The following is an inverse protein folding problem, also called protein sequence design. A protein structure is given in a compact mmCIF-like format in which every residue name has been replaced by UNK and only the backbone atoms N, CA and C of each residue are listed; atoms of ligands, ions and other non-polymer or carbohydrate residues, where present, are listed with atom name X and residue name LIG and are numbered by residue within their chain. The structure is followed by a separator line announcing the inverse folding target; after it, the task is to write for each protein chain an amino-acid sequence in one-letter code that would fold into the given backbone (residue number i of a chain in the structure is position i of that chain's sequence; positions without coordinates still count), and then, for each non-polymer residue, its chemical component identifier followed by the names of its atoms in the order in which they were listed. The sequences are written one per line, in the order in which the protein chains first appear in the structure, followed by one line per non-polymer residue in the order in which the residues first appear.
data_IF_992522419495
#
_entry.id   IF_992522419495
#
_cell.length_a   1.000
_cell.length_b   1.000
_cell.length_c   1.000
_cell.angle_alpha   90.00
_cell.angle_beta   90.00
_cell.angle_gamma   90.00
#
_symmetry.space_group_name_H-M   'P 1'
#
loop_
_entity.id
_entity.type
_entity.pdbx_description
1 polymer ?
#
# COMPACT_ATOMS: atom_id res chain seq x y z
N UNK A 1 4.93 -3.28 8.14
CA UNK A 1 3.95 -1.82 8.10
C UNK A 1 3.44 -1.49 9.62
N UNK A 2 3.29 -1.09 10.67
CA UNK A 2 2.87 -0.53 11.76
C UNK A 2 2.21 0.45 12.23
N UNK A 3 0.89 0.31 12.36
CA UNK A 3 0.11 1.74 12.75
C UNK A 3 -0.36 2.06 13.93
N UNK A 4 0.58 1.73 14.80
CA UNK A 4 0.72 2.24 16.24
C UNK A 4 0.56 3.66 15.94
N UNK A 5 1.34 4.34 15.14
CA UNK A 5 1.11 5.79 15.31
C UNK A 5 0.37 6.50 14.60
N UNK A 6 -0.35 5.96 14.08
CA UNK A 6 -1.65 6.27 13.28
C UNK A 6 -1.69 5.82 11.63
N UNK A 7 -2.46 6.33 11.01
CA UNK A 7 -2.67 5.90 9.38
C UNK A 7 -1.37 6.14 8.87
N UNK A 8 -0.87 5.24 7.88
CA UNK A 8 -0.47 5.06 7.21
C UNK A 8 -0.75 5.29 5.42
N UNK A 9 0.28 5.74 4.46
CA UNK A 9 -0.53 6.00 2.93
C UNK A 9 0.89 5.27 2.59
N UNK A 10 0.22 4.29 1.59
CA UNK A 10 1.41 3.46 0.73
C UNK A 10 0.78 3.74 -0.78
N UNK A 11 2.01 4.65 -1.06
CA UNK A 11 1.95 4.93 -3.07
C UNK A 11 2.18 3.76 -3.61
N UNK A 12 1.36 2.95 -4.44
CA UNK A 12 1.83 2.09 -5.25
C UNK A 12 2.16 2.02 -6.64
N UNK A 13 2.90 1.57 -6.95
CA UNK A 13 3.34 1.56 -8.76
C UNK A 13 2.23 1.19 -9.40
N UNK A 14 2.33 1.63 -10.61
CA UNK A 14 1.61 0.00 -11.31
C UNK A 14 2.18 -0.64 -11.84
N UNK A 15 0.77 -1.63 -12.33
CA UNK A 15 1.44 -3.13 -12.63
C UNK A 15 2.27 -4.25 -11.30
N UNK A 16 1.54 -4.04 -10.17
CA UNK A 16 1.40 -4.22 -9.65
C UNK A 16 0.94 -5.75 -9.08
N UNK A 17 0.97 -6.74 -8.01
CA UNK A 17 -0.14 -7.62 -7.63
C UNK A 17 0.27 -8.26 -6.23
N UNK A 18 -0.25 -8.41 -5.34
CA UNK A 18 -0.14 -8.83 -4.32
C UNK A 18 -1.12 -8.56 -3.09
N UNK A 19 -1.26 -9.33 -1.93
CA UNK A 19 -1.95 -8.55 -0.83
C UNK A 19 -1.46 -7.97 0.04
N UNK A 20 -2.40 -7.59 1.07
CA UNK A 20 -1.81 -6.83 2.72
C UNK A 20 -2.52 -8.04 3.40
N UNK A 21 -1.42 -8.20 4.63
CA UNK A 21 -2.01 -9.51 5.65
C UNK A 21 -1.73 -8.67 6.71
N UNK A 22 -2.79 -8.99 7.93
CA UNK A 22 -2.53 -8.63 9.26
C UNK A 22 -1.33 -9.49 9.87
N UNK A 23 -1.51 -9.17 11.18
CA UNK A 23 0.34 -9.77 11.72
C UNK A 23 -0.17 -11.45 12.19
N UNK A 24 -1.49 -11.96 11.94
CA UNK A 24 -1.74 -13.53 11.93
C UNK A 24 -1.86 -13.81 10.30
N UNK A 25 -1.36 -13.12 9.25
CA UNK A 25 -1.47 -13.57 7.71
C UNK A 25 -2.61 -13.53 7.43
N UNK A 26 -3.94 -12.92 7.68
CA UNK A 26 -4.95 -13.19 7.35
C UNK A 26 -5.13 -12.35 6.13
N UNK A 27 -5.90 -12.18 4.95
CA UNK A 27 -6.23 -11.26 4.28
C UNK A 27 -6.92 -9.81 4.57
N UNK A 28 -6.08 -8.86 4.24
CA UNK A 28 -6.73 -7.83 4.58
C UNK A 28 -7.71 -7.04 3.12
N UNK A 29 -6.42 -6.84 2.10
CA UNK A 29 -6.70 -6.82 1.07
C UNK A 29 -5.45 -7.06 -0.20
N UNK A 30 -6.28 -6.82 -1.28
CA UNK A 30 -5.05 -7.05 -2.57
C UNK A 30 -5.12 -5.40 -3.44
N UNK A 31 -3.79 -5.30 -3.34
CA UNK A 31 -3.41 -4.19 -3.93
C UNK A 31 -2.94 -4.48 -5.66
N UNK A 32 -3.20 -3.33 -6.40
CA UNK A 32 -2.25 -3.85 -7.59
C UNK A 32 -4.00 -4.28 -8.88
N UNK A 33 -3.30 -5.44 -9.52
CA UNK A 33 -4.31 -5.95 -10.50
C UNK A 33 -5.47 -6.50 -10.07
N UNK A 34 -5.57 -7.06 -8.98
CA UNK A 34 -6.92 -7.68 -8.56
C UNK A 34 -7.42 -6.84 -7.33
N UNK A 35 -6.78 -5.42 -6.99
CA UNK A 35 -7.09 -4.16 -5.91
C UNK A 35 -8.00 -3.13 -6.44
N UNK A 36 -8.28 -2.50 -5.58
CA UNK A 36 -8.84 -1.40 -5.99
C UNK A 36 -8.81 0.00 -7.11
N UNK A 37 -7.19 -0.09 -7.14
CA UNK A 37 -6.71 0.49 -8.11
C UNK A 37 -6.19 -0.34 -9.22
N UNK A 38 -7.04 -1.56 -9.67
CA UNK A 38 -7.06 -2.51 -10.87
C UNK A 38 -5.82 -2.64 -11.80
N UNK A 39 -4.32 -2.52 -10.73
CA UNK A 39 -3.42 -2.19 -11.61
C UNK A 39 -2.88 -0.82 -12.18
N UNK A 40 -3.76 -0.19 -11.64
CA UNK A 40 -3.45 1.76 -12.79
C UNK A 40 -2.00 2.47 -11.91
N UNK A 41 -1.86 1.42 -10.29
CA UNK A 41 -1.27 2.27 -9.30
C UNK A 41 -2.27 3.26 -8.44
N UNK A 42 -1.74 3.59 -7.09
CA UNK A 42 -2.71 4.77 -6.42
C UNK A 42 -2.16 4.60 -5.44
N UNK A 43 -3.17 5.58 -4.20
CA UNK A 43 -2.16 5.92 -2.82
C UNK A 43 -3.43 4.86 -2.07
N UNK A 44 -3.02 4.00 -1.42
CA UNK A 44 -4.35 3.35 -0.33
C UNK A 44 -3.65 4.24 0.91
N UNK A 45 -4.70 4.36 1.54
CA UNK A 45 -4.88 4.26 3.07
C UNK A 45 -5.18 3.18 4.49
N UNK A 46 -4.23 2.97 4.88
CA UNK A 46 -3.87 1.59 5.46
C UNK A 46 -4.32 2.22 7.33
N UNK A 47 -5.52 2.01 8.12
CA UNK A 47 -6.03 2.16 8.85
C UNK A 47 -5.93 1.60 10.23
N UNK A 48 -5.22 1.58 11.22
CA UNK A 48 -5.22 0.93 12.61
C UNK A 48 -6.42 0.49 12.79
N UNK A 49 -6.25 -0.33 14.06
CA UNK A 49 -8.07 -0.84 14.29
C UNK A 49 -8.37 0.08 15.20
N UNK A 50 -9.69 -0.03 14.70
CA UNK A 50 -10.51 0.60 15.33
C UNK A 50 -10.10 2.23 15.50
N UNK A 51 -9.88 2.66 14.25
CA UNK A 51 -9.67 4.41 13.67
C UNK A 51 -11.28 4.79 13.71
N UNK A 52 -11.20 5.90 14.11
CA UNK A 52 -12.54 7.23 13.97
C UNK A 52 -12.05 8.17 13.53
N UNK A 53 -10.87 8.68 13.56
CA UNK A 53 -10.30 10.05 12.78
C UNK A 53 -11.04 10.04 11.06
N UNK A 54 -10.65 11.29 11.35
CA UNK A 54 -10.71 11.77 9.49
C UNK A 54 -10.35 10.81 8.51
N UNK A 55 -11.15 10.91 7.59
CA UNK A 55 -10.50 9.96 6.45
C UNK A 55 -10.67 10.90 5.70
N UNK A 56 -9.57 11.26 4.93
CA UNK A 56 -9.61 12.92 3.08
C UNK A 56 -9.59 11.86 2.03
N UNK A 57 -10.71 12.44 1.62
CA UNK A 57 -10.51 11.67 0.11
C UNK A 57 -9.13 11.28 -0.71
N UNK A 58 -9.20 10.23 -1.49
CA UNK A 58 -8.24 10.19 -2.87
C UNK A 58 -7.64 9.09 -2.15
N UNK A 59 -8.36 8.60 -1.22
CA UNK A 59 -6.76 6.97 -0.92
C UNK A 59 -8.15 5.63 -1.50
N UNK A 60 -7.53 4.76 -1.64
CA UNK A 60 -8.55 3.40 -1.20
C UNK A 60 -7.86 3.09 0.51
N UNK A 61 -9.36 3.21 0.50
CA UNK A 61 -9.13 2.81 2.47
C UNK A 61 -9.19 1.71 2.64
N UNK A 62 -8.04 1.04 3.42
CA UNK A 62 -7.94 -0.57 3.59
C UNK A 62 -8.16 -0.16 5.84
N UNK A 63 -8.98 -1.46 6.15
CA UNK A 63 -8.96 -1.35 7.10
C UNK A 63 -8.88 -2.96 7.90
N UNK A 64 -7.22 -2.69 8.90
CA UNK A 64 -6.77 -3.94 9.19
C UNK A 64 -7.15 -3.89 10.88
N UNK A 65 -7.45 -5.17 11.25
CA UNK A 65 -7.34 -5.80 12.45
C UNK A 65 -6.54 -5.46 13.24
N UNK A 66 -5.18 -5.63 12.92
CA UNK A 66 -4.10 -5.40 13.45
C UNK A 66 -3.40 -4.48 13.50
N UNK A 67 -2.50 -3.45 14.23
CA UNK A 67 -1.08 -2.53 14.17
C UNK A 67 -0.54 -3.16 13.11
N UNK A 68 0.33 -4.03 13.26
CA UNK A 68 1.16 -5.27 12.47
C UNK A 68 0.50 -5.02 10.95
N UNK A 69 1.07 -5.11 9.37
CA UNK A 69 0.76 -5.19 8.94
C UNK A 69 1.84 -6.02 7.55
N UNK A 70 1.89 -7.07 6.96
CA UNK A 70 2.33 -7.34 5.82
C UNK A 70 2.11 -7.05 4.46
N UNK A 71 2.73 -6.50 3.27
CA UNK A 71 2.79 -6.28 2.03
C UNK A 71 3.68 -7.08 1.38
N UNK A 72 2.62 -8.14 0.77
CA UNK A 72 3.50 -9.03 -0.49
C UNK A 72 3.15 -8.62 -1.63
N UNK A 73 3.78 -8.24 -2.54
CA UNK A 73 3.64 -7.80 -4.20
C UNK A 73 4.90 -8.33 -4.98
N UNK A 74 4.31 -8.66 -6.34
CA UNK A 74 5.04 -9.16 -7.23
C UNK A 74 5.21 -8.19 -8.05
N UNK A 75 6.26 -8.15 -9.21
CA UNK A 75 5.89 -7.46 -10.54
C UNK A 75 6.09 -8.38 -11.67
N UNK A 76 5.76 -8.10 -12.84
CA UNK A 76 5.92 -8.68 -14.27
C UNK A 76 7.22 -8.23 -14.97
N UNK A 77 7.29 -9.65 -15.14
CA UNK A 77 9.00 -9.46 -15.84
C UNK A 77 8.51 -8.89 -17.37
N UNK A 78 9.05 -8.29 -18.16
CA UNK A 78 9.29 -7.76 -19.16
C UNK A 78 10.22 -8.51 -20.29
N UNK A 79 9.65 -9.20 -21.03
CA UNK A 79 10.80 -10.17 -22.18
C UNK A 79 11.52 -11.17 -21.06
N UNK A 80 11.18 -11.19 -20.03
CA UNK A 80 11.83 -11.94 -19.22
C UNK A 80 13.27 -11.42 -18.28
N UNK A 81 12.65 -10.02 -18.42
CA UNK A 81 13.61 -9.11 -17.39
C UNK A 81 13.20 -9.04 -16.15
N UNK A 82 13.27 -8.94 -15.16
CA UNK A 82 12.41 -8.37 -13.62
C UNK A 82 13.12 -6.91 -14.06
N UNK A 83 14.07 -6.56 -14.20
CA UNK A 83 14.79 -5.15 -13.64
C UNK A 83 13.69 -4.32 -13.81
N UNK A 84 12.50 -3.59 -15.07
CA UNK A 84 11.71 -3.18 -15.53
C UNK A 84 10.74 -2.72 -13.96
N UNK A 85 10.13 -4.00 -13.33
CA UNK A 85 9.93 -3.88 -12.30
C UNK A 85 10.31 -3.42 -11.25
N UNK A 86 11.34 -4.13 -10.69
CA UNK A 86 12.21 -3.95 -9.54
C UNK A 86 12.79 -1.79 -9.40
N UNK A 87 13.10 -1.84 -10.96
CA UNK A 87 12.82 -0.13 -10.86
C UNK A 87 11.90 0.40 -10.70
N UNK A 88 11.11 -0.02 -11.04
CA UNK A 88 9.35 0.93 -10.85
C UNK A 88 9.31 0.60 -9.33
N UNK A 89 9.38 -0.32 -8.84
CA UNK A 89 8.97 -0.64 -7.30
C UNK A 89 10.54 0.56 -6.36
N UNK A 90 11.20 0.59 -6.95
CA UNK A 90 12.37 1.34 -6.23
C UNK A 90 11.94 2.72 -6.29
N UNK A 91 11.39 3.36 -7.15
CA UNK A 91 11.29 4.62 -8.11
C UNK A 91 9.87 4.99 -7.41
N UNK A 92 8.97 4.30 -7.08
CA UNK A 92 7.29 4.84 -7.11
C UNK A 92 6.77 4.22 -5.59
N UNK A 93 6.89 3.06 -5.58
CA UNK A 93 6.60 2.70 -4.22
C UNK A 93 6.91 4.00 -2.88
N UNK A 94 6.05 4.51 -1.88
CA UNK A 94 6.21 4.89 -0.70
C UNK A 94 5.38 4.13 0.12
N UNK A 95 5.86 4.58 1.80
CA UNK A 95 5.05 4.57 2.91
C UNK A 95 5.09 5.58 3.91
N UNK A 96 4.52 6.10 4.32
CA UNK A 96 4.74 7.18 5.50
C UNK A 96 3.43 7.56 5.80
N UNK A 97 3.42 7.98 6.81
CA UNK A 97 2.35 8.80 7.84
C UNK A 97 1.68 9.55 7.16
N UNK A 98 0.07 9.07 7.68
CA UNK A 98 -0.66 10.32 6.79
C UNK A 98 -0.37 12.22 7.61
N UNK A 99 0.02 12.19 8.69
CA UNK A 99 0.51 12.95 9.05
C UNK A 99 1.61 13.93 8.22
N UNK A 100 2.27 13.42 7.93
CA UNK A 100 3.20 13.72 6.19
C UNK A 100 2.85 13.61 5.09
N UNK A 101 1.59 13.67 5.05
CA UNK A 101 1.02 13.53 3.46
C UNK A 101 0.99 15.20 2.72
N UNK A 102 0.86 15.65 3.93
CA UNK A 102 0.41 17.38 3.72
C UNK A 102 1.96 18.09 3.22
N UNK A 103 2.97 17.08 3.59
CA UNK A 103 4.63 17.80 3.04
C UNK A 103 4.84 17.27 2.26
N UNK A 104 6.07 17.91 1.18
CA UNK A 104 6.51 17.72 0.24
C UNK A 104 7.18 16.35 0.62
N UNK A 105 7.55 15.07 0.02
CA UNK A 105 8.29 13.72 0.19
C UNK A 105 9.46 13.81 -0.61
N UNK A 106 10.46 13.45 -0.06
CA UNK A 106 12.09 13.29 -0.95
C UNK A 106 12.41 12.20 -0.78
#
# INVERSE_FOLDING_TARGET
MDTNAGPLVLEVPPEVLGPIDDAWFRWVSDVGITGPDKGKGGKYLLLPPGYTGVVPDGYFVVRSRTFGNLMFFRTFLKDGDPKPGVDSVKKSLRVYALSQAASPRR
#
